data_IF_329991954420
#
_entry.id   IF_329991954420
#
_cell.length_a   1.000
_cell.length_b   1.000
_cell.length_c   1.000
_cell.angle_alpha   90.00
_cell.angle_beta   90.00
_cell.angle_gamma   90.00
#
_symmetry.space_group_name_H-M   'P 1'
#
loop_
_entity.id
_entity.type
_entity.pdbx_description
1 polymer ?
#
# COMPACT_ATOMS: atom_id res chain seq x y z
N UNK A 1 66.45 -9.99 29.98
CA UNK A 1 65.14 -10.53 29.49
C UNK A 1 63.80 -9.97 29.20
N UNK A 2 63.66 -9.29 28.49
CA UNK A 2 62.30 -8.32 28.04
C UNK A 2 61.36 -9.70 27.91
N UNK A 3 60.25 -9.71 28.88
CA UNK A 3 59.60 -10.56 28.73
C UNK A 3 58.30 -10.04 27.76
N UNK A 4 57.83 -10.87 26.32
CA UNK A 4 57.10 -10.61 25.26
C UNK A 4 55.50 -10.30 25.66
N UNK A 5 54.96 -9.48 26.32
CA UNK A 5 53.53 -9.31 26.70
C UNK A 5 52.86 -9.78 25.09
N UNK A 6 51.65 -10.74 24.72
CA UNK A 6 51.46 -10.81 23.65
C UNK A 6 50.90 -9.14 23.06
N UNK A 7 51.48 -9.06 21.88
CA UNK A 7 51.17 -7.88 21.05
C UNK A 7 49.27 -8.00 20.90
N UNK A 8 49.03 -6.67 21.52
CA UNK A 8 47.65 -6.68 21.52
C UNK A 8 46.95 -7.09 19.46
N UNK A 9 46.25 -7.59 19.33
CA UNK A 9 46.66 -7.82 17.67
C UNK A 9 45.59 -6.34 16.90
N UNK A 10 46.80 -5.87 16.30
CA UNK A 10 46.36 -4.29 15.67
C UNK A 10 44.92 -4.96 14.70
N UNK A 11 44.42 -4.60 15.28
CA UNK A 11 42.44 -4.87 14.63
C UNK A 11 41.83 -3.47 14.95
N UNK A 12 40.64 -3.15 13.82
CA UNK A 12 39.74 -2.54 14.37
C UNK A 12 38.43 -3.38 14.75
N UNK A 13 38.75 -4.19 15.89
CA UNK A 13 37.64 -5.12 16.25
C UNK A 13 36.68 -3.88 17.22
N UNK A 14 37.58 -3.38 17.85
CA UNK A 14 37.00 -2.05 18.80
C UNK A 14 36.33 -1.06 18.07
N UNK A 15 36.42 -1.00 16.79
CA UNK A 15 35.55 0.26 16.27
C UNK A 15 34.15 -0.22 15.80
N UNK A 16 33.95 -1.52 16.24
CA UNK A 16 32.49 -2.51 15.48
C UNK A 16 31.67 -2.55 16.96
N UNK A 17 30.26 -2.37 16.35
CA UNK A 17 29.46 -2.44 17.56
C UNK A 17 29.67 -3.53 18.32
N UNK A 18 29.75 -3.66 19.14
CA UNK A 18 29.76 -4.59 20.43
C UNK A 18 28.62 -5.09 20.67
N UNK A 19 27.57 -4.38 20.99
CA UNK A 19 26.56 -5.06 20.94
C UNK A 19 25.52 -4.76 19.75
N UNK A 20 25.45 -6.23 18.81
CA UNK A 20 24.42 -6.22 17.85
C UNK A 20 23.24 -6.02 18.64
N UNK A 21 22.65 -5.23 18.03
CA UNK A 21 21.23 -4.96 18.25
C UNK A 21 20.50 -6.36 18.60
N UNK A 22 19.51 -6.35 19.68
CA UNK A 22 18.67 -7.45 20.09
C UNK A 22 17.66 -7.51 18.65
N UNK A 23 17.28 -8.77 18.64
CA UNK A 23 16.87 -8.59 17.22
C UNK A 23 15.12 -8.10 17.47
N UNK A 24 15.07 -7.24 17.02
CA UNK A 24 13.23 -6.50 16.81
C UNK A 24 12.36 -7.74 16.83
N UNK A 25 11.18 -7.72 17.56
CA UNK A 25 10.51 -8.18 17.00
C UNK A 25 9.50 -7.91 15.84
N UNK A 26 9.73 -8.52 14.90
CA UNK A 26 8.41 -7.82 13.90
C UNK A 26 7.67 -7.63 13.62
N UNK A 27 6.56 -9.11 14.82
CA UNK A 27 5.72 -9.42 14.58
C UNK A 27 4.63 -7.87 15.81
N UNK A 28 3.31 -7.90 15.56
CA UNK A 28 2.71 -6.81 16.18
C UNK A 28 1.65 -7.60 16.58
N UNK A 29 0.64 -6.80 17.94
CA UNK A 29 0.32 -7.34 18.74
C UNK A 29 -1.42 -7.88 17.74
N UNK A 30 -1.68 -9.05 18.07
CA UNK A 30 -2.81 -9.92 17.56
C UNK A 30 -4.19 -9.52 18.56
N UNK A 31 -4.91 -8.00 17.74
CA UNK A 31 -5.79 -7.67 17.89
C UNK A 31 -7.10 -8.47 18.31
N UNK A 32 -7.89 -8.41 18.66
CA UNK A 32 -9.30 -8.85 19.11
C UNK A 32 -9.11 -10.36 19.27
N UNK A 33 -7.18 -11.41 19.30
CA UNK A 33 -7.39 -12.49 19.26
C UNK A 33 -7.90 -12.94 21.03
N UNK A 34 -8.53 -14.18 20.79
CA UNK A 34 -9.10 -14.80 22.52
C UNK A 34 -8.58 -16.41 22.66
N UNK A 35 -8.26 -16.30 23.46
CA UNK A 35 -7.21 -17.64 23.56
C UNK A 35 -8.14 -18.63 24.72
N UNK A 36 -8.79 -18.54 25.21
CA UNK A 36 -9.51 -19.55 26.20
C UNK A 36 -11.02 -18.78 26.43
N UNK A 37 -12.03 -19.37 25.85
CA UNK A 37 -13.48 -19.04 26.42
C UNK A 37 -13.95 -20.25 27.67
N UNK A 38 -14.13 -19.45 28.91
CA UNK A 38 -14.72 -20.96 29.99
C UNK A 38 -16.12 -20.83 30.17
N UNK A 39 -16.95 -21.66 30.00
CA UNK A 39 -18.48 -22.19 30.23
C UNK A 39 -18.98 -21.82 31.10
N UNK A 40 -18.27 -21.66 32.24
CA UNK A 40 -18.58 -21.40 34.20
C UNK A 40 -17.15 -20.08 34.59
N UNK A 41 -17.57 -19.70 35.48
CA UNK A 41 -16.79 -18.58 36.43
C UNK A 41 -15.79 -19.22 36.66
N UNK A 42 -14.73 -18.86 36.20
CA UNK A 42 -13.16 -18.82 37.38
C UNK A 42 -12.79 -18.14 38.62
N UNK A 43 -12.36 -19.22 39.62
CA UNK A 43 -11.52 -17.76 41.08
C UNK A 43 -10.89 -16.87 40.29
N UNK A 44 -11.47 -15.48 40.26
CA UNK A 44 -10.21 -14.58 40.06
C UNK A 44 -10.51 -14.00 39.08
N UNK A 45 -11.38 -14.50 37.97
CA UNK A 45 -12.39 -13.78 36.72
C UNK A 45 -12.85 -12.27 37.06
N UNK A 46 -12.73 -11.57 36.51
CA UNK A 46 -13.50 -10.47 36.83
C UNK A 46 -15.24 -10.62 36.89
N UNK A 47 -16.15 -10.42 38.05
CA UNK A 47 -17.06 -10.69 38.22
C UNK A 47 -18.33 -10.06 37.34
N UNK A 48 -18.04 -9.48 36.56
CA UNK A 48 -19.22 -8.97 35.89
C UNK A 48 -19.48 -9.94 34.49
N UNK A 49 -18.13 -9.84 33.91
CA UNK A 49 -17.95 -10.46 32.06
C UNK A 49 -17.19 -11.81 32.48
N UNK A 50 -16.57 -12.12 33.38
CA UNK A 50 -15.85 -13.92 33.74
C UNK A 50 -14.80 -13.62 32.71
N UNK A 51 -13.98 -12.37 32.43
CA UNK A 51 -12.88 -12.90 31.57
C UNK A 51 -11.94 -12.58 32.86
N UNK A 52 -10.54 -13.76 32.92
CA UNK A 52 -9.15 -13.23 33.23
C UNK A 52 -8.57 -12.28 33.41
N UNK A 53 -8.27 -11.97 32.11
CA UNK A 53 -7.05 -11.02 31.54
C UNK A 53 -7.23 -9.36 32.33
N UNK A 54 -8.08 -8.99 32.56
CA UNK A 54 -8.64 -7.64 32.94
C UNK A 54 -9.44 -7.15 34.31
N UNK A 55 -8.94 -6.20 34.74
CA UNK A 55 -10.30 -6.01 35.99
C UNK A 55 -11.21 -5.06 35.68
N UNK A 56 -12.23 -5.03 36.69
CA UNK A 56 -13.57 -4.18 36.57
C UNK A 56 -13.46 -2.63 36.04
N UNK A 57 -12.47 -2.37 36.05
CA UNK A 57 -12.52 -0.70 35.33
C UNK A 57 -11.90 -0.64 33.65
N UNK A 58 -11.58 -1.96 33.62
CA UNK A 58 -10.45 -2.17 32.44
C UNK A 58 -11.60 -2.62 31.49
N UNK A 59 -12.60 -2.74 32.24
CA UNK A 59 -13.18 -4.31 31.32
C UNK A 59 -14.22 -3.35 30.06
N UNK A 60 -13.86 -3.81 28.63
CA UNK A 60 -14.81 -3.38 27.61
C UNK A 60 -15.84 -3.70 27.24
N UNK A 61 -16.84 -4.64 28.24
CA UNK A 61 -17.85 -5.24 27.97
C UNK A 61 -18.61 -4.49 28.62
N UNK A 62 -19.80 -4.48 28.33
CA UNK A 62 -21.16 -3.58 28.72
C UNK A 62 -21.57 -3.83 30.27
N UNK A 63 -21.58 -3.16 31.31
CA UNK A 63 -22.04 -3.70 32.68
C UNK A 63 -23.07 -4.06 32.65
N UNK A 64 -23.07 -5.50 33.50
CA UNK A 64 -23.78 -6.42 33.54
C UNK A 64 -24.69 -6.10 34.99
N UNK A 65 -25.91 -5.71 35.49
CA UNK A 65 -26.93 -6.30 36.41
C UNK A 65 -26.20 -6.83 36.97
N UNK A 66 -26.60 -8.12 36.60
CA UNK A 66 -25.88 -9.15 37.30
C UNK A 66 -24.79 -9.93 36.40
N UNK A 67 -23.94 -10.16 37.04
CA UNK A 67 -22.51 -10.46 36.40
C UNK A 67 -22.31 -12.50 36.26
N UNK A 68 -21.47 -12.25 35.65
CA UNK A 68 -21.22 -13.87 35.55
C UNK A 68 -21.04 -14.66 36.55
N UNK A 69 -20.34 -14.21 37.62
CA UNK A 69 -19.86 -14.62 38.63
C UNK A 69 -21.04 -15.41 39.09
N UNK A 70 -22.56 -15.01 38.92
CA UNK A 70 -23.57 -15.86 39.77
C UNK A 70 -24.36 -16.22 39.27
N UNK A 71 -24.07 -15.72 37.95
CA UNK A 71 -25.57 -16.39 36.76
C UNK A 71 -24.44 -17.69 35.58
N UNK A 72 -23.40 -17.55 35.62
CA UNK A 72 -22.17 -18.10 34.79
C UNK A 72 -22.87 -18.31 33.14
N UNK A 73 -23.74 -17.05 33.09
CA UNK A 73 -23.88 -16.74 31.84
C UNK A 73 -23.24 -15.96 30.92
N UNK A 74 -23.22 -15.74 29.42
CA UNK A 74 -22.18 -14.87 28.51
C UNK A 74 -21.14 -14.33 29.06
N UNK A 75 -20.22 -15.87 29.90
CA UNK A 75 -18.40 -16.03 30.05
C UNK A 75 -17.59 -15.03 28.75
N UNK A 76 -17.20 -14.21 29.00
CA UNK A 76 -16.95 -13.52 28.05
C UNK A 76 -14.91 -14.17 28.09
N UNK A 77 -14.67 -14.08 26.17
CA UNK A 77 -13.29 -15.40 26.63
C UNK A 77 -12.20 -14.00 27.00
N UNK A 78 -11.41 -14.85 27.40
CA UNK A 78 -9.74 -13.92 27.58
C UNK A 78 -9.03 -13.87 26.56
N UNK A 79 -8.69 -12.78 26.50
CA UNK A 79 -7.43 -12.06 25.41
C UNK A 79 -6.00 -12.78 25.08
N UNK A 80 -5.64 -12.63 24.29
CA UNK A 80 -4.14 -12.46 24.36
C UNK A 80 -3.09 -11.52 24.67
N UNK A 81 -2.93 -11.86 26.11
CA UNK A 81 -1.49 -10.86 26.76
C UNK A 81 -0.45 -11.25 25.70
N UNK A 82 -0.15 -10.13 25.61
CA UNK A 82 1.58 -10.44 24.39
C UNK A 82 2.60 -9.35 24.76
N UNK A 83 3.49 -9.45 24.93
CA UNK A 83 4.63 -8.20 25.48
C UNK A 83 5.85 -8.20 24.49
N UNK A 84 5.78 -7.00 23.49
CA UNK A 84 7.11 -6.63 22.84
C UNK A 84 8.00 -5.87 23.04
N UNK A 85 9.36 -5.76 22.63
CA UNK A 85 10.18 -4.82 22.80
C UNK A 85 10.26 -4.01 21.13
N UNK A 86 10.12 -3.26 21.27
CA UNK A 86 10.41 -2.34 19.94
C UNK A 86 10.76 -1.00 19.77
N UNK A 87 11.94 -0.72 19.10
CA UNK A 87 12.87 0.42 18.67
C UNK A 87 11.32 1.59 18.61
N UNK A 88 12.00 2.80 18.88
CA UNK A 88 11.56 3.98 18.85
C UNK A 88 10.40 4.22 16.97
N UNK A 89 11.69 4.02 16.32
CA UNK A 89 10.48 3.85 14.56
C UNK A 89 9.57 2.76 15.01
N UNK A 90 9.82 1.75 15.23
CA UNK A 90 8.79 0.69 15.28
C UNK A 90 7.58 0.97 16.28
N UNK A 91 7.94 1.74 17.35
CA UNK A 91 6.58 2.02 18.26
C UNK A 91 5.81 2.90 17.24
N UNK A 92 6.56 4.24 16.29
CA UNK A 92 5.47 4.65 15.72
C UNK A 92 5.52 4.29 14.47
N UNK A 93 5.38 3.30 14.06
CA UNK A 93 4.96 3.03 12.75
C UNK A 93 3.63 2.78 12.29
N UNK A 94 3.25 3.93 11.69
CA UNK A 94 2.41 4.24 10.97
C UNK A 94 1.36 2.97 10.41
N UNK A 95 2.21 1.77 10.12
CA UNK A 95 1.90 0.78 9.61
C UNK A 95 1.69 -0.95 10.50
N UNK A 96 1.70 -0.52 11.72
CA UNK A 96 1.47 -1.56 12.66
C UNK A 96 0.64 -2.54 12.44
N UNK A 97 0.51 -3.77 12.13
CA UNK A 97 -0.70 -4.50 11.92
C UNK A 97 -1.36 -4.29 11.09
N UNK A 98 -1.27 -3.82 9.86
CA UNK A 98 -1.41 -3.61 8.61
C UNK A 98 -1.70 -4.71 7.57
N UNK A 99 -2.68 -5.63 7.00
CA UNK A 99 -2.82 -6.53 6.61
C UNK A 99 -3.22 -6.21 4.98
N UNK A 100 -1.74 -6.71 4.44
CA UNK A 100 -1.50 -6.40 2.88
C UNK A 100 -3.06 -7.62 2.41
N UNK A 101 -3.43 -7.74 2.66
CA UNK A 101 -4.76 -8.66 2.11
C UNK A 101 -5.30 -7.67 1.99
N UNK A 102 -5.83 -6.25 2.89
CA UNK A 102 -6.99 -5.43 2.94
C UNK A 102 -6.42 -4.59 1.46
N UNK A 103 -5.33 -4.53 1.07
CA UNK A 103 -4.90 -3.63 -0.06
C UNK A 103 -6.07 -4.28 -1.74
N UNK A 104 -6.44 -5.24 -1.44
CA UNK A 104 -6.88 -5.77 -2.74
C UNK A 104 -8.72 -4.95 -3.06
N UNK A 105 -9.32 -4.23 -2.13
CA UNK A 105 -9.92 -3.17 -1.71
C UNK A 105 -9.80 -2.02 -2.65
N UNK A 106 -8.64 -1.64 -2.15
CA UNK A 106 -8.33 -0.34 -3.05
C UNK A 106 -7.84 -0.14 -5.00
N UNK A 107 -7.55 -2.05 -5.07
CA UNK A 107 -7.08 -2.10 -5.99
C UNK A 107 -8.58 -2.26 -6.84
N UNK A 108 -9.91 -2.99 -6.24
CA UNK A 108 -11.07 -2.96 -6.57
C UNK A 108 -11.60 -1.88 -7.09
N UNK A 109 -11.84 -0.78 -6.27
CA UNK A 109 -12.14 0.53 -6.34
C UNK A 109 -11.43 1.25 -7.39
N UNK A 110 -10.34 1.04 -7.16
CA UNK A 110 -9.50 1.85 -8.78
C UNK A 110 -10.06 1.77 -10.17
N UNK A 111 -10.07 0.09 -9.92
CA UNK A 111 -10.77 -0.88 -11.35
C UNK A 111 -12.14 0.07 -11.63
N UNK A 112 -12.55 -0.16 -10.57
CA UNK A 112 -14.30 0.59 -10.71
C UNK A 112 -14.41 1.06 -11.16
N UNK A 113 -13.64 2.53 -10.53
CA UNK A 113 -13.14 4.11 -11.01
C UNK A 113 -12.56 3.74 -12.45
N UNK A 114 -12.13 3.16 -13.09
CA UNK A 114 -11.43 3.22 -14.38
C UNK A 114 -11.87 2.34 -15.24
N UNK A 115 -13.28 1.55 -14.93
CA UNK A 115 -14.11 0.78 -15.75
C UNK A 115 -14.94 1.90 -16.16
N UNK A 116 -15.49 2.56 -15.27
CA UNK A 116 -16.74 3.79 -15.12
C UNK A 116 -16.22 5.09 -16.43
N UNK A 117 -14.80 5.13 -15.73
CA UNK A 117 -14.27 6.20 -17.23
C UNK A 117 -14.52 5.44 -18.24
N UNK A 118 -13.94 3.90 -18.60
CA UNK A 118 -14.14 3.49 -19.71
C UNK A 118 -15.26 3.97 -20.59
N UNK A 119 -16.32 2.84 -19.46
CA UNK A 119 -18.18 2.73 -20.17
C UNK A 119 -17.82 4.36 -20.85
N UNK A 120 -18.27 5.55 -20.20
CA UNK A 120 -18.20 6.76 -20.09
C UNK A 120 -17.58 7.35 -21.46
N UNK A 121 -16.11 7.28 -21.75
CA UNK A 121 -15.66 7.30 -23.01
C UNK A 121 -16.14 7.18 -24.47
N UNK A 122 -16.74 5.67 -24.31
CA UNK A 122 -17.31 4.85 -25.37
C UNK A 122 -18.96 5.47 -25.69
N UNK A 123 -19.35 5.38 -24.15
CA UNK A 123 -20.56 6.12 -24.47
C UNK A 123 -20.86 7.33 -25.09
N UNK A 124 -19.78 8.08 -24.78
CA UNK A 124 -19.16 9.56 -25.71
C UNK A 124 -19.12 9.50 -27.17
N UNK A 125 -18.39 8.21 -27.49
CA UNK A 125 -17.77 8.02 -28.88
C UNK A 125 -19.42 7.66 -29.24
N UNK A 126 -19.52 6.92 -29.13
CA UNK A 126 -21.14 6.40 -29.61
C UNK A 126 -22.28 7.97 -29.92
N UNK A 127 -22.10 8.92 -28.99
CA UNK A 127 -23.12 9.91 -29.11
C UNK A 127 -22.46 10.38 -30.97
N UNK A 128 -21.63 10.76 -30.94
CA UNK A 128 -20.75 11.46 -31.63
C UNK A 128 -20.83 10.88 -33.00
N UNK A 129 -20.53 9.52 -33.03
CA UNK A 129 -20.55 8.19 -34.64
C UNK A 129 -21.97 8.84 -34.71
N UNK A 130 -23.50 8.70 -34.00
CA UNK A 130 -24.95 8.34 -34.41
C UNK A 130 -25.06 9.94 -34.80
N UNK A 131 -24.49 10.93 -34.10
CA UNK A 131 -24.65 12.21 -34.35
C UNK A 131 -24.30 12.66 -35.77
N UNK A 132 -23.12 12.29 -36.16
CA UNK A 132 -22.86 12.24 -37.90
C UNK A 132 -23.42 11.68 -38.46
N UNK A 133 -24.13 9.93 -38.20
CA UNK A 133 -24.73 9.29 -39.37
C UNK A 133 -26.58 9.72 -39.67
N UNK A 134 -26.93 10.74 -38.45
CA UNK A 134 -28.29 11.35 -38.42
C UNK A 134 -28.63 12.86 -39.31
N UNK A 135 -27.12 13.31 -39.61
CA UNK A 135 -26.91 14.62 -40.51
C UNK A 135 -26.74 14.02 -41.80
N UNK A 136 -27.93 14.37 -42.92
CA UNK A 136 -27.35 13.60 -44.28
C UNK A 136 -26.37 14.95 -44.69
N UNK A 137 -25.22 14.66 -45.20
CA UNK A 137 -23.84 15.37 -45.29
C UNK A 137 -24.68 16.09 -46.94
N UNK A 138 -24.71 17.16 -46.60
CA UNK A 138 -24.37 18.26 -47.62
C UNK A 138 -23.20 18.34 -48.04
N UNK A 139 -22.89 18.10 -49.28
CA UNK A 139 -21.58 18.55 -50.19
C UNK A 139 -21.38 19.90 -49.82
N UNK A 140 -20.57 20.48 -49.05
CA UNK A 140 -20.31 21.89 -48.96
C UNK A 140 -18.92 21.80 -48.12
N UNK A 141 -18.18 22.43 -49.01
CA UNK A 141 -16.90 22.84 -48.36
C UNK A 141 -17.17 23.79 -46.94
N UNK A 142 -17.12 23.06 -45.86
CA UNK A 142 -17.23 23.47 -44.75
C UNK A 142 -15.48 24.45 -44.31
N UNK A 143 -14.87 25.29 -44.73
CA UNK A 143 -13.76 25.97 -44.26
C UNK A 143 -13.66 26.15 -43.10
N UNK A 144 -12.76 25.14 -41.95
CA UNK A 144 -12.47 25.19 -40.71
C UNK A 144 -12.02 26.59 -40.34
N UNK A 145 -12.42 27.36 -39.30
CA UNK A 145 -11.73 28.42 -38.78
C UNK A 145 -10.82 27.75 -37.95
N UNK A 146 -9.86 28.25 -38.67
CA UNK A 146 -8.22 28.14 -37.76
C UNK A 146 -8.37 29.42 -36.60
N UNK A 147 -8.55 28.38 -35.22
CA UNK A 147 -7.78 29.26 -34.05
C UNK A 147 -6.36 28.56 -34.05
N UNK A 148 -5.33 28.82 -35.15
CA UNK A 148 -3.81 29.09 -35.17
C UNK A 148 -3.16 27.40 -34.96
N UNK A 149 -3.31 26.83 -36.22
CA UNK A 149 -2.05 26.24 -36.68
C UNK A 149 -2.67 25.53 -38.06
N UNK A 150 -1.56 25.83 -38.66
CA UNK A 150 -1.67 25.74 -40.20
C UNK A 150 -2.05 24.25 -40.20
N UNK A 151 -2.85 24.11 -41.28
CA UNK A 151 -3.79 22.42 -41.83
C UNK A 151 -2.56 21.32 -42.28
N UNK A 152 -1.88 20.87 -41.41
CA UNK A 152 -1.45 19.99 -41.97
C UNK A 152 -2.05 18.57 -42.41
N UNK A 153 -2.75 18.68 -43.32
CA UNK A 153 -3.53 17.48 -43.99
C UNK A 153 -3.33 16.20 -43.01
N UNK A 154 -3.96 15.52 -42.34
CA UNK A 154 -4.23 14.57 -41.48
C UNK A 154 -4.35 13.56 -42.50
N UNK A 155 -3.98 13.56 -43.28
CA UNK A 155 -3.45 12.45 -44.60
C UNK A 155 -1.44 12.58 -44.60
N UNK A 156 -1.40 13.53 -44.36
CA UNK A 156 0.50 13.54 -44.32
C UNK A 156 0.44 13.16 -43.03
N UNK A 157 -0.23 13.66 -41.69
CA UNK A 157 0.28 13.55 -40.63
C UNK A 157 0.16 11.97 -39.89
N UNK A 158 -1.04 10.99 -41.03
CA UNK A 158 -0.90 9.39 -40.82
C UNK A 158 0.25 8.93 -41.67
N UNK A 159 0.54 9.50 -43.02
CA UNK A 159 1.24 8.61 -43.77
C UNK A 159 2.81 9.32 -43.11
N UNK A 160 2.81 10.55 -42.41
CA UNK A 160 3.95 10.56 -41.59
C UNK A 160 4.43 9.46 -40.33
N UNK A 161 3.23 9.38 -39.70
CA UNK A 161 3.45 8.48 -38.62
C UNK A 161 3.41 6.99 -39.04
N UNK A 162 2.91 6.69 -40.29
CA UNK A 162 3.11 5.08 -40.89
C UNK A 162 4.55 5.21 -41.65
N UNK A 163 5.59 6.21 -41.65
CA UNK A 163 6.89 6.23 -41.58
C UNK A 163 7.59 6.87 -40.59
N UNK A 164 7.13 6.34 -39.15
CA UNK A 164 7.93 6.63 -38.46
C UNK A 164 8.05 4.86 -37.76
N UNK A 165 9.42 4.40 -38.10
CA UNK A 165 9.27 2.88 -37.94
C UNK A 165 9.57 2.60 -36.14
N UNK A 166 9.10 1.44 -35.49
CA UNK A 166 8.79 1.43 -34.49
C UNK A 166 10.62 1.42 -33.79
N UNK A 167 11.33 1.62 -34.66
CA UNK A 167 13.22 1.68 -34.11
C UNK A 167 12.77 3.09 -33.88
N UNK A 168 12.55 3.99 -34.46
CA UNK A 168 12.06 5.43 -34.14
C UNK A 168 11.09 6.28 -32.67
N UNK A 169 10.08 5.32 -32.56
CA UNK A 169 9.03 5.19 -31.51
C UNK A 169 10.13 4.77 -30.64
N UNK A 170 10.50 3.67 -30.34
CA UNK A 170 11.80 3.13 -29.20
C UNK A 170 12.60 4.01 -29.33
N UNK A 171 13.36 4.47 -29.75
CA UNK A 171 14.38 5.15 -29.67
C UNK A 171 13.82 7.04 -29.36
N UNK A 172 12.88 7.48 -29.53
CA UNK A 172 11.70 8.71 -29.02
C UNK A 172 11.80 8.07 -27.48
N UNK A 173 11.34 7.11 -27.36
CA UNK A 173 11.27 6.42 -25.59
C UNK A 173 12.48 6.39 -24.82
N UNK A 174 13.23 5.92 -25.41
CA UNK A 174 15.16 5.41 -25.10
C UNK A 174 15.66 7.01 -24.81
N UNK A 175 15.16 8.32 -25.89
CA UNK A 175 15.81 9.54 -25.64
C UNK A 175 15.19 10.36 -24.38
N UNK A 176 13.68 9.83 -23.98
CA UNK A 176 13.55 10.18 -22.69
C UNK A 176 14.27 10.23 -21.62
N UNK A 177 14.69 8.94 -21.50
CA UNK A 177 15.65 7.87 -20.36
C UNK A 177 16.95 8.56 -20.49
N UNK A 178 17.61 9.15 -21.10
CA UNK A 178 19.06 9.89 -21.14
C UNK A 178 19.07 10.92 -22.17
N UNK A 179 18.66 11.86 -21.43
CA UNK A 179 18.85 13.33 -21.27
C UNK A 179 20.51 13.65 -20.26
N UNK A 180 20.17 13.15 -19.50
CA UNK A 180 21.18 12.80 -18.36
C UNK A 180 21.60 11.64 -17.93
N UNK A 181 22.20 10.68 -18.52
CA UNK A 181 22.91 9.74 -18.51
C UNK A 181 24.48 10.11 -18.10
N UNK A 182 24.44 10.13 -16.59
CA UNK A 182 26.23 10.41 -16.17
C UNK A 182 27.22 9.85 -16.74
N UNK A 183 27.15 8.67 -17.24
CA UNK A 183 28.11 7.68 -18.05
C UNK A 183 28.54 7.91 -19.10
N UNK A 184 27.71 9.41 -19.99
CA UNK A 184 28.18 10.00 -21.36
C UNK A 184 29.27 11.20 -21.43
N UNK A 185 29.71 11.44 -20.00
CA UNK A 185 30.50 12.27 -19.73
C UNK A 185 31.89 11.54 -19.72
N UNK A 186 32.10 10.38 -19.73
CA UNK A 186 33.29 9.54 -19.61
C UNK A 186 33.57 9.35 -20.58
N UNK A 187 32.95 8.97 -21.70
CA UNK A 187 33.36 8.02 -23.13
C UNK A 187 33.97 9.27 -24.02
N UNK A 188 34.92 9.65 -23.68
CA UNK A 188 36.19 10.31 -24.70
C UNK A 188 36.89 9.37 -25.23
#
# INVERSE_FOLDING_TARGET
>A
MFQNHPLSKESLKHQRKWKLDQSYTKSWHHKGAKVFQADKYRKGAYEKCGALTHNAKSCMERPQRIGARWTSKHVAPDEKIETFELDYDGNLDRSNGYNTATYANVIERCEARDEARRKYLKEQQLKKLVEKNNTPTPLEEKKFATWGTDVLDQKKLVEALKKVSPEEMVACRMKMIHRDDPVKAFLH
#
